data_IF_131015323878
#
_entry.id   IF_131015323878
#
_cell.length_a   1.000
_cell.length_b   1.000
_cell.length_c   1.000
_cell.angle_alpha   90.00
_cell.angle_beta   90.00
_cell.angle_gamma   90.00
#
_symmetry.space_group_name_H-M   'P 1'
#
loop_
_entity.id
_entity.type
_entity.pdbx_description
1 polymer ?
#
# COMPACT_ATOMS: atom_id res chain seq x y z
N UNK A 1 -22.94 4.72 22.23
CA UNK A 1 -22.82 5.26 20.79
C UNK A 1 -22.94 4.51 19.37
N UNK A 2 -23.79 4.45 18.97
CA UNK A 2 -24.01 3.57 17.15
C UNK A 2 -22.37 3.89 16.82
N UNK A 3 -21.51 3.21 16.20
CA UNK A 3 -20.64 2.76 15.38
C UNK A 3 -21.51 3.13 14.11
N UNK A 4 -20.50 4.12 13.24
CA UNK A 4 -21.02 3.86 11.62
C UNK A 4 -20.80 2.79 10.44
N UNK A 5 -21.75 2.27 10.15
CA UNK A 5 -21.69 0.81 9.38
C UNK A 5 -20.67 1.66 8.07
N UNK A 6 -19.46 0.60 7.70
CA UNK A 6 -18.63 1.23 7.13
C UNK A 6 -18.82 0.37 5.75
N UNK A 7 -18.53 0.89 4.21
CA UNK A 7 -18.84 0.18 2.79
C UNK A 7 -18.05 0.81 2.64
N UNK A 8 -17.34 -0.12 1.65
CA UNK A 8 -16.30 -0.14 0.76
C UNK A 8 -16.55 -1.07 -0.81
N UNK A 9 -16.02 -0.41 -1.72
CA UNK A 9 -15.88 -0.80 -3.25
C UNK A 9 -16.19 0.29 -4.25
N UNK A 10 -16.05 0.10 -5.12
CA UNK A 10 -16.11 1.14 -6.57
C UNK A 10 -17.08 2.12 -6.55
N UNK A 11 -17.19 3.20 -6.93
CA UNK A 11 -18.49 4.16 -6.82
C UNK A 11 -19.68 3.43 -7.37
N UNK A 12 -19.54 2.77 -8.50
CA UNK A 12 -20.52 2.16 -9.14
C UNK A 12 -21.19 1.19 -8.35
N UNK A 13 -20.35 0.15 -7.28
CA UNK A 13 -20.94 -0.73 -6.36
C UNK A 13 -21.41 -0.19 -5.29
N UNK A 14 -20.99 1.12 -4.89
CA UNK A 14 -21.39 2.17 -3.70
C UNK A 14 -23.23 2.26 -4.05
N UNK A 15 -23.34 3.03 -5.04
CA UNK A 15 -24.42 3.53 -5.78
C UNK A 15 -25.27 2.34 -6.22
N UNK A 16 -25.03 1.23 -6.24
CA UNK A 16 -26.23 0.06 -6.57
C UNK A 16 -26.67 0.25 -5.72
N UNK A 17 -25.90 0.20 -4.15
CA UNK A 17 -26.54 -0.44 -2.98
C UNK A 17 -27.26 0.83 -2.58
N UNK A 18 -27.93 2.53 -2.73
CA UNK A 18 -28.39 3.44 -2.78
C UNK A 18 -29.32 2.85 -1.99
N UNK A 19 -30.32 2.14 -1.78
CA UNK A 19 -32.10 1.72 -1.15
C UNK A 19 -31.47 1.43 -0.19
N UNK A 20 -30.79 1.06 -0.05
CA UNK A 20 -29.62 0.03 1.58
C UNK A 20 -29.62 1.35 2.21
N UNK A 21 -28.87 2.25 1.72
CA UNK A 21 -27.80 3.37 2.53
C UNK A 21 -28.83 4.62 3.22
N UNK A 22 -30.10 4.74 2.33
CA UNK A 22 -30.79 5.90 2.30
C UNK A 22 -31.62 5.98 3.94
N UNK A 23 -31.20 7.09 4.41
CA UNK A 23 -31.48 7.49 5.71
C UNK A 23 -31.01 7.45 6.62
N UNK A 24 -29.56 6.37 6.55
CA UNK A 24 -28.19 6.21 7.19
C UNK A 24 -27.20 6.66 7.53
N UNK A 25 -26.73 6.66 8.68
CA UNK A 25 -25.06 7.01 8.71
C UNK A 25 -24.63 6.05 8.35
N UNK A 26 -23.14 6.43 7.05
CA UNK A 26 -23.01 5.24 7.32
C UNK A 26 -21.33 6.11 6.37
N UNK A 27 -20.07 5.50 6.96
CA UNK A 27 -18.75 5.61 6.51
C UNK A 27 -18.53 4.78 4.76
N UNK A 28 -17.95 5.51 4.04
CA UNK A 28 -17.63 4.90 2.73
C UNK A 28 -16.11 5.07 2.50
N UNK A 29 -15.60 3.65 1.99
CA UNK A 29 -14.54 3.92 1.06
C UNK A 29 -14.31 3.42 -0.66
N UNK A 30 -13.84 4.78 -0.99
CA UNK A 30 -14.50 4.79 -2.32
C UNK A 30 -12.82 4.16 -2.99
N UNK A 31 -13.17 2.27 -3.33
CA UNK A 31 -11.44 2.29 -4.44
C UNK A 31 -11.58 2.70 -5.74
N UNK A 32 -10.61 2.87 -6.03
CA UNK A 32 -10.22 3.27 -7.08
C UNK A 32 -10.82 1.97 -8.37
N UNK A 33 -11.54 2.56 -9.46
CA UNK A 33 -11.57 1.35 -10.54
C UNK A 33 -10.38 0.38 -10.73
N UNK A 34 -9.21 1.08 -10.99
CA UNK A 34 -8.15 0.43 -11.64
C UNK A 34 -7.38 0.46 -10.17
N UNK A 35 -7.32 -1.06 -9.78
CA UNK A 35 -6.23 -1.52 -8.79
C UNK A 35 -5.22 -2.17 -9.98
N UNK A 36 -5.26 -2.20 -10.71
CA UNK A 36 -4.61 -2.46 -12.01
C UNK A 36 -3.18 -2.86 -12.23
N UNK A 37 -3.03 -1.51 -11.40
CA UNK A 37 -1.23 -1.13 -11.68
C UNK A 37 -0.48 -2.04 -10.50
N UNK A 38 -0.37 -3.23 -10.69
CA UNK A 38 0.47 -4.42 -10.56
C UNK A 38 1.57 -4.00 -11.10
N UNK A 39 2.45 -3.34 -10.47
CA UNK A 39 3.61 -3.46 -11.58
C UNK A 39 3.97 -4.96 -11.49
N UNK A 40 4.37 -5.81 -12.54
CA UNK A 40 4.37 -6.81 -12.41
C UNK A 40 5.86 -7.33 -12.43
N UNK A 41 6.54 -6.33 -12.75
CA UNK A 41 8.33 -6.67 -12.11
C UNK A 41 8.40 -5.29 -11.16
N UNK A 42 9.77 -5.44 -10.06
CA UNK A 42 10.05 -4.21 -9.73
C UNK A 42 10.74 -3.01 -9.80
N UNK A 43 11.38 -3.06 -11.07
CA UNK A 43 11.60 -2.18 -12.17
C UNK A 43 10.03 -0.96 -12.43
N UNK A 44 8.98 -1.55 -12.91
CA UNK A 44 7.98 -0.90 -12.66
C UNK A 44 7.61 -0.52 -11.73
N UNK A 45 7.92 -1.01 -10.65
CA UNK A 45 6.96 -0.31 -9.46
C UNK A 45 8.47 0.96 -8.96
N UNK A 46 9.57 0.43 -9.06
CA UNK A 46 10.24 1.98 -8.79
C UNK A 46 10.00 3.13 -9.88
N UNK A 47 9.95 2.81 -11.14
CA UNK A 47 9.34 4.12 -12.40
C UNK A 47 7.96 4.27 -12.20
N UNK A 48 7.26 3.66 -11.62
CA UNK A 48 5.44 4.40 -11.12
C UNK A 48 6.13 4.95 -9.67
N UNK A 49 7.29 4.96 -8.62
CA UNK A 49 7.65 5.09 -7.47
C UNK A 49 8.05 6.34 -7.65
N UNK A 50 8.45 6.39 -8.93
CA UNK A 50 9.41 8.04 -9.34
C UNK A 50 8.59 8.94 -9.93
N UNK A 51 7.60 7.94 -11.08
CA UNK A 51 7.13 9.37 -11.52
C UNK A 51 5.80 10.21 -10.17
N UNK A 52 5.23 9.54 -9.72
CA UNK A 52 4.63 9.73 -8.61
C UNK A 52 5.30 10.51 -7.43
N UNK A 53 6.41 10.66 -7.65
CA UNK A 53 7.23 11.88 -6.97
C UNK A 53 7.62 11.27 -5.29
N UNK A 54 7.47 10.04 -5.15
CA UNK A 54 7.68 9.39 -3.73
C UNK A 54 8.91 8.77 -4.15
N UNK A 55 9.63 8.63 -4.37
CA UNK A 55 11.15 8.48 -4.62
C UNK A 55 11.98 9.43 -5.04
N UNK A 56 12.54 10.35 -4.29
CA UNK A 56 13.23 11.49 -4.18
C UNK A 56 12.88 12.47 -2.49
N UNK A 57 11.37 11.82 -2.56
CA UNK A 57 11.41 12.63 -0.83
C UNK A 57 11.94 11.96 -0.09
N UNK A 58 13.21 10.86 0.02
CA UNK A 58 14.19 10.40 0.85
C UNK A 58 15.09 10.82 1.11
N UNK A 59 15.88 11.73 -0.33
CA UNK A 59 17.06 12.58 -0.90
C UNK A 59 16.67 13.66 0.11
N UNK A 60 15.75 14.16 0.39
CA UNK A 60 15.87 15.21 1.27
C UNK A 60 16.10 14.64 2.92
N UNK A 61 15.77 13.43 3.50
CA UNK A 61 15.72 13.08 4.76
C UNK A 61 16.76 12.78 5.19
N UNK A 62 17.24 13.85 5.81
CA UNK A 62 18.71 13.99 6.82
C UNK A 62 18.67 13.01 8.18
N UNK A 63 17.34 12.57 8.33
CA UNK A 63 17.48 11.58 9.75
C UNK A 63 17.42 9.91 9.22
N UNK A 64 17.77 9.67 8.00
CA UNK A 64 18.06 8.20 7.82
C UNK A 64 19.84 8.39 7.47
N UNK A 65 20.30 7.43 8.61
CA UNK A 65 21.65 7.23 8.12
C UNK A 65 21.85 7.05 6.98
N UNK A 66 23.08 7.58 6.22
CA UNK A 66 23.56 7.29 5.16
C UNK A 66 24.55 6.25 5.15
N UNK A 67 24.82 5.53 5.78
CA UNK A 67 25.38 4.43 6.60
C UNK A 67 25.71 3.39 5.70
N UNK A 68 26.62 2.91 5.27
CA UNK A 68 26.80 1.46 4.84
C UNK A 68 26.80 0.40 5.65
N UNK A 69 26.78 0.60 7.03
CA UNK A 69 26.40 -0.75 7.49
C UNK A 69 24.53 -0.19 8.09
N UNK A 70 24.15 0.42 7.94
CA UNK A 70 22.50 0.52 7.77
C UNK A 70 22.24 -0.50 6.74
N UNK A 71 22.61 -0.07 4.84
CA UNK A 71 22.46 -1.23 3.94
C UNK A 71 22.51 -2.94 4.23
N UNK A 72 24.12 -2.58 5.22
CA UNK A 72 23.94 -4.66 5.26
C UNK A 72 23.41 -4.79 6.33
N UNK A 73 22.82 -3.88 6.91
CA UNK A 73 21.97 -4.46 8.86
C UNK A 73 20.47 -4.84 7.78
N UNK A 74 19.97 -4.40 6.89
CA UNK A 74 18.88 -4.12 5.71
C UNK A 74 19.24 -5.66 4.88
N UNK A 75 20.15 -5.51 4.47
CA UNK A 75 20.38 -6.79 3.46
C UNK A 75 20.25 -7.84 4.45
N UNK A 76 21.09 -8.10 5.82
CA UNK A 76 20.72 -9.34 6.06
C UNK A 76 19.59 -9.67 7.12
N UNK A 77 19.13 -8.53 7.62
CA UNK A 77 17.42 -9.15 7.55
C UNK A 77 16.75 -9.29 6.32
N UNK A 78 16.65 -9.24 5.17
CA UNK A 78 16.21 -9.67 3.65
C UNK A 78 16.98 -11.05 3.93
N UNK A 79 17.74 -11.59 3.85
CA UNK A 79 18.93 -13.00 3.63
C UNK A 79 17.79 -13.74 4.70
N UNK A 80 18.01 -13.12 5.87
CA UNK A 80 17.08 -14.14 7.22
C UNK A 80 16.04 -14.48 6.71
N UNK A 81 14.81 -13.82 6.29
CA UNK A 81 13.36 -14.02 5.23
C UNK A 81 13.37 -14.93 4.72
N UNK A 82 14.33 -14.97 3.44
CA UNK A 82 14.58 -16.03 2.49
C UNK A 82 14.43 -17.55 3.17
N UNK A 83 15.59 -17.29 4.44
CA UNK A 83 15.55 -18.88 4.81
C UNK A 83 14.56 -19.33 5.63
N UNK A 84 13.69 -18.43 6.19
CA UNK A 84 12.69 -18.65 7.23
C UNK A 84 11.38 -19.28 6.40
N UNK A 85 11.37 -18.78 4.89
CA UNK A 85 10.50 -19.13 4.49
C UNK A 85 10.81 -20.29 3.41
N UNK A 86 12.16 -20.80 3.36
CA UNK A 86 12.54 -22.09 2.50
C UNK A 86 12.80 -23.55 4.19
N UNK A 87 12.66 -23.27 5.29
CA UNK A 87 12.34 -24.34 6.20
C UNK A 87 11.34 -24.69 6.63
N UNK A 88 10.43 -24.45 6.18
CA UNK A 88 8.85 -25.57 6.56
C UNK A 88 9.21 -26.91 5.15
N UNK A 89 10.03 -27.86 5.82
CA UNK A 89 9.74 -29.03 5.41
C UNK A 89 9.22 -30.11 6.75
#
# INVERSE_FOLDING_TARGET
MMTPQVIEGTWEEIVARHPELCGRRVRLIVLPEDETQRADTGAELLSFLIEIGFVGQWADRTDIPDSPEYVRLIRAQAENRENDAGSGH
#
